data_IF_221707965256
#
_entry.id   IF_221707965256
#
_cell.length_a   1.000
_cell.length_b   1.000
_cell.length_c   1.000
_cell.angle_alpha   90.00
_cell.angle_beta   90.00
_cell.angle_gamma   90.00
#
_symmetry.space_group_name_H-M   'P 1'
#
loop_
_entity.id
_entity.type
_entity.pdbx_description
1 polymer ?
#
# COMPACT_ATOMS: atom_id res chain seq x y z
N UNK A 1 64.97 -2.23 5.77
CA UNK A 1 64.50 -3.35 6.57
C UNK A 1 62.67 -2.78 7.11
N UNK A 2 62.02 -3.34 6.09
CA UNK A 2 60.40 -3.44 6.76
C UNK A 2 60.18 -3.05 7.71
N UNK A 3 59.45 -1.94 8.22
CA UNK A 3 58.41 -1.80 9.55
C UNK A 3 57.27 -2.46 9.40
N UNK A 4 56.50 -2.62 9.97
CA UNK A 4 55.11 -2.89 10.17
C UNK A 4 54.74 -2.68 12.37
N UNK A 5 54.42 -1.79 12.51
CA UNK A 5 53.74 -1.46 13.74
C UNK A 5 51.84 -1.93 13.28
N UNK A 6 51.51 -2.53 13.37
CA UNK A 6 49.76 -2.41 13.34
C UNK A 6 48.99 -1.52 14.69
N UNK A 7 48.31 -0.51 13.90
CA UNK A 7 47.78 0.57 14.51
C UNK A 7 46.17 -0.35 14.42
N UNK A 8 46.04 -0.71 16.04
CA UNK A 8 44.55 -1.20 15.85
C UNK A 8 43.62 -0.28 16.11
N UNK A 9 42.76 -0.33 15.13
CA UNK A 9 41.61 0.61 15.19
C UNK A 9 40.41 0.82 15.95
N UNK A 10 40.55 1.24 17.19
CA UNK A 10 39.30 1.02 18.21
C UNK A 10 38.27 1.33 17.79
N UNK A 11 38.00 2.37 16.42
CA UNK A 11 36.76 3.08 16.13
C UNK A 11 36.18 2.02 15.52
N UNK A 12 36.73 0.95 14.66
CA UNK A 12 35.88 -0.57 14.42
C UNK A 12 35.07 -1.56 15.46
N UNK A 13 35.99 -1.08 16.52
CA UNK A 13 35.48 -2.16 17.46
C UNK A 13 34.51 -1.54 19.13
N UNK A 14 33.98 -0.29 18.72
CA UNK A 14 32.93 0.10 19.38
C UNK A 14 31.36 -0.24 18.30
N UNK A 15 31.12 -1.21 18.49
CA UNK A 15 29.69 -1.96 17.55
C UNK A 15 28.47 -1.61 18.62
N UNK A 16 27.61 -0.59 18.06
CA UNK A 16 26.28 0.12 18.65
C UNK A 16 25.69 0.18 17.00
N UNK A 17 25.96 0.48 16.20
CA UNK A 17 25.45 0.75 14.71
C UNK A 17 25.18 -0.52 13.84
N UNK A 18 25.86 -1.50 13.54
CA UNK A 18 25.56 -2.22 12.93
C UNK A 18 24.45 -3.54 12.60
N UNK A 19 23.85 -3.09 13.76
CA UNK A 19 22.06 -3.77 13.76
C UNK A 19 21.23 -2.98 13.16
N UNK A 20 21.39 -1.69 13.53
CA UNK A 20 20.71 -1.10 13.00
C UNK A 20 20.64 -0.66 11.28
N UNK A 21 21.90 -0.73 10.49
CA UNK A 21 22.52 -0.73 9.56
C UNK A 21 22.02 -2.28 8.51
N UNK A 22 22.62 -3.29 9.36
CA UNK A 22 21.76 -4.64 9.33
C UNK A 22 19.64 -4.82 9.08
N UNK A 23 19.86 -4.20 9.61
CA UNK A 23 17.84 -4.09 9.81
C UNK A 23 17.43 -3.29 8.62
N UNK A 24 18.12 -1.58 8.09
CA UNK A 24 17.75 -1.17 7.10
C UNK A 24 18.21 -1.66 6.07
N UNK A 25 19.28 -2.42 5.95
CA UNK A 25 19.46 -3.31 4.64
C UNK A 25 18.60 -4.42 4.51
N UNK A 26 18.37 -5.20 5.62
CA UNK A 26 17.26 -6.00 5.24
C UNK A 26 15.89 -5.72 4.75
N UNK A 27 15.38 -4.62 5.38
CA UNK A 27 14.28 -3.42 5.41
C UNK A 27 14.30 -3.27 3.77
N UNK A 28 15.68 -2.81 3.38
CA UNK A 28 15.83 -2.25 2.08
C UNK A 28 16.09 -3.34 0.52
N UNK A 29 15.79 -4.68 1.45
CA UNK A 29 16.51 -5.52 0.12
C UNK A 29 14.46 -6.57 0.20
N UNK A 30 13.84 -5.78 1.24
CA UNK A 30 12.71 -6.46 1.56
C UNK A 30 11.62 -5.06 0.15
N UNK A 31 12.01 -3.95 0.17
CA UNK A 31 11.84 -2.84 -0.78
C UNK A 31 12.11 -3.26 -1.41
N UNK A 32 13.49 -4.12 -2.34
CA UNK A 32 13.59 -4.49 -3.85
C UNK A 32 12.55 -5.39 -4.06
N UNK A 33 12.14 -6.42 -2.79
CA UNK A 33 10.88 -7.18 -3.40
C UNK A 33 9.82 -6.49 -4.07
N UNK A 34 9.35 -5.75 -4.35
CA UNK A 34 8.39 -5.06 -4.77
C UNK A 34 8.59 -4.97 -6.44
N UNK A 35 9.51 -5.07 -6.68
CA UNK A 35 10.18 -5.49 -8.34
C UNK A 35 10.14 -6.51 -8.27
N UNK A 36 10.23 -7.52 -7.29
CA UNK A 36 9.48 -8.83 -7.89
C UNK A 36 8.94 -10.17 -7.24
N UNK A 37 7.76 -8.91 -6.39
CA UNK A 37 6.39 -9.55 -6.00
C UNK A 37 5.58 -10.18 -7.15
N UNK A 38 5.67 -9.49 -8.34
CA UNK A 38 4.79 -10.20 -9.19
C UNK A 38 5.21 -10.98 -10.03
N UNK A 39 6.77 -11.12 -9.68
CA UNK A 39 7.37 -12.88 -10.02
C UNK A 39 7.74 -13.58 -8.91
N UNK A 40 7.42 -13.25 -8.05
CA UNK A 40 7.08 -14.31 -6.90
C UNK A 40 5.84 -15.18 -6.49
N UNK A 41 4.46 -13.92 -7.36
CA UNK A 41 3.18 -14.70 -7.22
C UNK A 41 3.25 -15.75 -8.80
N UNK A 42 3.88 -14.84 -9.52
CA UNK A 42 4.22 -15.76 -10.92
C UNK A 42 4.76 -17.07 -10.24
N UNK A 43 6.35 -16.78 -9.89
CA UNK A 43 7.17 -18.28 -9.17
C UNK A 43 5.94 -19.26 -8.49
N UNK A 44 4.72 -18.90 -7.92
CA UNK A 44 4.26 -19.75 -6.71
C UNK A 44 3.02 -20.42 -8.08
N UNK A 45 2.49 -19.24 -8.21
CA UNK A 45 1.84 -20.18 -9.85
C UNK A 45 2.35 -21.31 -10.68
N UNK A 46 3.43 -20.70 -10.94
CA UNK A 46 4.73 -21.63 -12.04
C UNK A 46 5.00 -22.81 -10.71
N UNK A 47 5.20 -22.89 -9.80
CA UNK A 47 5.40 -24.26 -8.86
C UNK A 47 3.55 -24.76 -8.66
N UNK A 48 2.58 -24.35 -8.47
CA UNK A 48 1.36 -24.89 -8.50
C UNK A 48 1.18 -25.79 -9.44
N UNK A 49 1.39 -24.75 -11.07
CA UNK A 49 1.02 -25.73 -12.12
C UNK A 49 1.38 -26.69 -11.94
N UNK A 50 2.85 -27.43 -11.57
CA UNK A 50 2.95 -28.81 -11.52
C UNK A 50 2.10 -29.79 -10.75
N UNK A 51 1.30 -28.94 -10.07
CA UNK A 51 0.08 -30.44 -9.73
C UNK A 51 -0.52 -31.09 -10.65
N UNK A 52 -0.82 -32.35 -10.07
CA UNK A 52 -1.54 -33.30 -11.39
C UNK A 52 -2.48 -33.07 -11.81
N UNK A 53 -2.98 -31.93 -11.03
CA UNK A 53 -4.62 -32.43 -11.01
C UNK A 53 -5.01 -30.32 -11.68
N UNK A 54 -3.84 -29.98 -11.64
CA UNK A 54 -3.76 -28.36 -11.82
C UNK A 54 -4.44 -28.15 -13.27
N UNK A 55 -5.57 -27.52 -13.72
CA UNK A 55 -6.31 -27.16 -15.06
C UNK A 55 -6.07 -25.48 -14.54
N UNK A 56 -5.39 -24.94 -15.48
CA UNK A 56 -5.86 -23.66 -15.74
C UNK A 56 -7.60 -22.91 -16.44
N UNK A 57 -7.69 -22.46 -15.86
CA UNK A 57 -9.17 -21.99 -15.64
C UNK A 57 -10.19 -22.23 -15.12
N UNK A 58 -10.12 -24.03 -14.47
CA UNK A 58 -10.98 -24.30 -13.76
C UNK A 58 -11.48 -24.00 -12.57
N UNK A 59 -12.51 -24.17 -12.21
CA UNK A 59 -13.00 -23.32 -10.62
C UNK A 59 -12.28 -23.62 -9.33
N UNK A 60 -12.03 -25.10 -9.81
CA UNK A 60 -11.38 -25.45 -8.28
C UNK A 60 -10.07 -25.16 -8.58
N UNK A 61 -9.10 -25.04 -9.10
CA UNK A 61 -8.45 -23.98 -9.18
C UNK A 61 -8.08 -22.17 -9.00
N UNK A 62 -9.43 -21.72 -9.40
CA UNK A 62 -9.59 -20.59 -8.84
C UNK A 62 -9.93 -20.59 -7.45
N UNK A 63 -10.78 -21.89 -6.58
CA UNK A 63 -10.98 -21.69 -5.31
C UNK A 63 -9.58 -22.10 -4.93
N UNK A 64 -8.65 -22.57 -5.09
CA UNK A 64 -7.72 -23.12 -4.40
C UNK A 64 -6.51 -21.94 -4.11
N UNK A 65 -6.39 -21.25 -5.18
CA UNK A 65 -5.38 -20.14 -5.49
C UNK A 65 -6.40 -18.58 -3.87
N UNK A 66 -7.40 -18.60 -3.75
CA UNK A 66 -8.26 -18.60 -3.27
C UNK A 66 -7.91 -18.54 -1.45
N UNK A 67 -8.10 -20.07 -1.51
CA UNK A 67 -8.09 -20.33 -0.11
C UNK A 67 -6.44 -20.20 0.33
N UNK A 68 -5.70 -20.51 -0.72
CA UNK A 68 -4.11 -20.17 -0.19
C UNK A 68 -3.97 -18.89 -0.27
N UNK A 69 -4.21 -17.83 -0.62
CA UNK A 69 -4.04 -16.48 -0.67
C UNK A 69 -4.93 -15.99 0.88
N UNK A 70 -6.26 -16.73 1.19
CA UNK A 70 -6.77 -16.56 2.44
C UNK A 70 -6.06 -16.56 4.00
N UNK A 71 -5.24 -17.65 3.44
CA UNK A 71 -4.65 -18.79 4.68
C UNK A 71 -3.32 -17.53 4.85
N UNK A 72 -2.70 -17.11 3.81
CA UNK A 72 -1.54 -16.02 3.74
C UNK A 72 -1.64 -14.65 4.67
N UNK A 73 -2.83 -14.08 3.85
CA UNK A 73 -3.75 -13.00 4.92
C UNK A 73 -3.79 -13.51 6.37
N UNK A 74 -4.15 -14.50 6.62
CA UNK A 74 -5.04 -14.80 7.76
C UNK A 74 -3.29 -14.98 8.94
N UNK A 75 -3.11 -15.68 8.68
CA UNK A 75 -1.45 -16.02 8.98
C UNK A 75 -0.81 -14.12 9.50
N UNK A 76 -0.85 -13.43 8.82
CA UNK A 76 -0.22 -12.05 8.93
C UNK A 76 -0.85 -11.13 9.59
N UNK A 77 -2.53 -11.29 9.35
CA UNK A 77 -3.51 -9.86 9.72
C UNK A 77 -4.45 -10.55 10.92
N UNK A 78 -4.72 -12.14 11.08
CA UNK A 78 -5.90 -12.41 11.52
C UNK A 78 -7.22 -12.51 10.91
N UNK A 79 -7.39 -11.69 9.26
CA UNK A 79 -8.28 -11.83 8.98
C UNK A 79 -8.16 -12.25 7.18
N UNK A 80 -8.98 -12.88 6.74
CA UNK A 80 -8.92 -13.13 4.89
C UNK A 80 -9.18 -11.76 4.47
N UNK A 81 -8.29 -12.16 3.09
CA UNK A 81 -8.61 -10.63 2.08
C UNK A 81 -9.95 -10.00 2.23
N UNK A 82 -10.93 -10.87 2.10
CA UNK A 82 -12.76 -10.08 2.15
C UNK A 82 -12.68 -8.94 3.25
N UNK A 83 -12.28 -10.17 4.96
CA UNK A 83 -12.66 -9.44 5.82
C UNK A 83 -11.63 -7.78 5.93
N UNK A 84 -10.39 -7.85 5.69
CA UNK A 84 -9.65 -7.11 5.72
C UNK A 84 -9.95 -5.65 5.13
N UNK A 85 -10.29 -6.23 3.81
CA UNK A 85 -11.47 -4.69 3.19
C UNK A 85 -12.51 -4.63 3.59
N UNK A 86 -13.66 -5.58 3.84
CA UNK A 86 -15.03 -4.82 4.65
C UNK A 86 -14.34 -4.09 5.84
N UNK A 87 -13.65 -4.70 6.67
CA UNK A 87 -13.32 -3.89 8.36
C UNK A 87 -12.49 -2.31 7.99
N UNK A 88 -11.93 -2.58 6.76
CA UNK A 88 -10.66 -1.31 6.96
C UNK A 88 -11.09 -0.71 5.63
N UNK A 89 -11.73 -0.59 4.88
CA UNK A 89 -12.36 0.25 3.77
C UNK A 89 -12.92 1.54 5.01
N UNK A 90 -12.51 2.48 4.68
CA UNK A 90 -13.90 3.38 5.51
C UNK A 90 -13.28 4.78 4.98
N UNK A 91 -14.74 5.23 4.59
CA UNK A 91 -15.01 6.62 3.43
C UNK A 91 -14.37 7.33 4.50
N UNK A 92 -14.50 7.95 5.78
CA UNK A 92 -14.62 8.39 6.65
C UNK A 92 -13.01 9.05 7.11
N UNK A 93 -12.15 8.19 6.74
CA UNK A 93 -10.60 8.32 6.72
C UNK A 93 -9.80 8.78 5.78
N UNK A 94 -8.40 9.21 6.53
CA UNK A 94 -7.71 9.59 5.23
C UNK A 94 -7.66 8.55 3.92
N UNK A 95 -7.39 8.77 2.70
CA UNK A 95 -7.28 8.03 1.93
C UNK A 95 -8.48 6.56 1.91
N UNK A 96 -8.94 6.56 2.24
CA UNK A 96 -10.09 5.41 2.78
C UNK A 96 -9.29 4.36 4.07
N UNK A 97 -8.44 4.51 4.45
CA UNK A 97 -7.91 3.13 5.37
C UNK A 97 -6.71 3.17 4.89
N UNK A 98 -5.90 3.50 3.53
CA UNK A 98 -5.80 2.47 3.07
C UNK A 98 -3.98 3.20 3.41
N UNK A 99 -2.99 1.92 3.22
CA UNK A 99 -1.62 2.43 3.99
C UNK A 99 -0.94 2.15 2.52
N UNK A 100 -1.13 1.45 1.58
CA UNK A 100 -0.29 1.53 -0.05
C UNK A 100 -1.31 2.30 -1.16
N UNK A 101 -1.00 2.88 -1.85
CA UNK A 101 -1.35 2.70 -3.31
C UNK A 101 -0.67 2.77 -4.60
N UNK A 102 -1.28 2.30 -5.83
CA UNK A 102 -0.31 2.60 -6.98
C UNK A 102 -1.20 4.43 -7.35
N UNK A 103 0.21 4.87 -7.84
CA UNK A 103 0.12 6.39 -8.41
C UNK A 103 -0.21 7.48 -7.30
N UNK A 104 -0.27 8.91 -7.60
CA UNK A 104 -0.49 10.05 -6.87
C UNK A 104 -1.80 9.90 -5.94
N UNK A 105 -2.54 9.24 -6.56
CA UNK A 105 -4.66 9.78 -6.03
C UNK A 105 -4.87 7.97 -5.82
N UNK A 106 -5.93 7.50 -4.23
CA UNK A 106 -6.25 6.14 -5.05
C UNK A 106 -7.51 6.17 -5.82
N UNK A 107 -7.85 4.83 -6.16
CA UNK A 107 -8.62 4.47 -7.27
C UNK A 107 -9.01 3.66 -6.96
N UNK A 108 -10.09 3.57 -7.76
CA UNK A 108 -11.55 2.42 -7.56
C UNK A 108 -10.83 0.67 -7.18
N UNK A 109 -9.65 0.36 -8.00
CA UNK A 109 -9.00 -0.89 -8.36
C UNK A 109 -8.06 -0.93 -6.79
N UNK A 110 -7.60 0.29 -6.17
CA UNK A 110 -6.31 0.03 -4.58
C UNK A 110 -7.72 -0.16 -3.66
N UNK A 111 -9.30 0.15 -3.55
CA UNK A 111 -9.51 -0.16 -2.66
C UNK A 111 -10.11 -1.61 -2.40
N UNK A 112 -9.72 -2.05 -3.04
CA UNK A 112 -10.78 -4.11 -3.39
C UNK A 112 -9.30 -4.56 -3.02
N UNK A 113 -8.04 -4.01 -3.14
CA UNK A 113 -6.93 -5.15 -2.69
C UNK A 113 -6.67 -4.83 -1.43
N UNK A 114 -6.89 -6.30 -0.49
CA UNK A 114 -6.74 -6.66 0.71
C UNK A 114 -5.48 -6.34 1.37
N UNK A 115 -4.41 -6.17 0.52
CA UNK A 115 -2.97 -5.51 0.91
C UNK A 115 -2.63 -3.96 1.04
N UNK A 116 -3.54 -3.37 -0.02
CA UNK A 116 -3.66 -1.82 0.41
C UNK A 116 -3.97 -1.30 1.55
N UNK A 117 -4.16 -2.26 2.87
CA UNK A 117 -4.85 -2.00 3.90
C UNK A 117 -4.11 -2.45 4.84
N UNK A 118 -2.86 -3.24 4.76
CA UNK A 118 -1.70 -4.17 5.63
C UNK A 118 -0.83 -3.05 6.51
N UNK A 119 -0.60 -3.37 7.69
CA UNK A 119 -0.15 -2.26 8.47
C UNK A 119 1.58 -2.54 7.43
N UNK A 120 2.42 -1.65 8.14
CA UNK A 120 3.62 -1.73 7.51
C UNK A 120 4.26 -3.80 8.19
N UNK A 121 4.10 -4.07 9.65
CA UNK A 121 4.20 -4.72 10.37
C UNK A 121 3.48 -6.40 9.60
N UNK A 122 2.28 -6.15 9.36
CA UNK A 122 1.48 -7.23 8.74
C UNK A 122 2.11 -7.54 6.84
N UNK A 123 2.63 -6.30 6.40
CA UNK A 123 3.46 -6.64 5.41
C UNK A 123 4.43 -7.13 5.26
N UNK A 124 5.49 -6.57 6.33
CA UNK A 124 6.50 -7.47 6.57
C UNK A 124 6.60 -8.60 6.56
N UNK A 125 5.32 -9.03 7.53
CA UNK A 125 4.79 -10.77 8.32
C UNK A 125 4.33 -11.70 6.45
N UNK A 126 3.48 -10.86 6.17
CA UNK A 126 3.07 -11.62 4.53
C UNK A 126 4.58 -12.12 3.89
N UNK A 127 5.12 -10.96 3.45
CA UNK A 127 6.38 -10.53 2.70
C UNK A 127 7.71 -12.23 3.09
N UNK A 128 7.42 -11.65 4.47
CA UNK A 128 8.47 -13.21 5.36
C UNK A 128 7.85 -14.71 5.13
N UNK A 129 7.03 -14.66 4.90
CA UNK A 129 6.01 -16.32 5.02
C UNK A 129 6.01 -16.54 3.46
N UNK A 130 5.41 -15.24 2.43
CA UNK A 130 5.58 -15.79 1.06
C UNK A 130 7.20 -16.37 0.78
N UNK A 131 8.07 -15.83 0.89
CA UNK A 131 9.65 -16.12 0.80
C UNK A 131 9.59 -17.37 1.49
N UNK A 132 9.42 -17.58 2.15
CA UNK A 132 9.71 -18.72 3.42
C UNK A 132 8.96 -19.90 2.75
N UNK A 133 7.92 -19.70 2.11
CA UNK A 133 7.39 -20.65 1.89
C UNK A 133 7.57 -21.52 0.52
N UNK A 134 7.56 -20.30 -0.49
CA UNK A 134 8.13 -20.65 -2.00
C UNK A 134 9.51 -21.37 -1.63
N UNK A 135 10.42 -20.65 -0.83
CA UNK A 135 11.60 -21.76 -0.54
C UNK A 135 11.77 -23.30 -0.91
N UNK A 136 10.42 -23.71 0.37
CA UNK A 136 10.18 -25.03 0.43
C UNK A 136 9.29 -25.65 -0.23
N UNK A 137 8.21 -24.75 -1.14
CA UNK A 137 7.73 -24.96 -2.60
C UNK A 137 8.52 -25.80 -3.67
N UNK A 138 9.78 -24.50 -3.41
CA UNK A 138 10.46 -24.93 -4.76
C UNK A 138 11.04 -26.07 -4.41
N UNK A 139 11.61 -26.56 -3.26
CA UNK A 139 12.68 -27.73 -3.11
C UNK A 139 11.72 -28.86 -2.81
N UNK A 140 10.29 -28.62 -2.79
CA UNK A 140 9.23 -29.54 -2.83
C UNK A 140 9.15 -30.36 -4.42
N UNK A 141 8.93 -29.33 -4.84
CA UNK A 141 8.92 -29.83 -6.51
C UNK A 141 10.03 -30.29 -7.24
N UNK A 142 11.14 -29.71 -6.58
CA UNK A 142 12.55 -30.29 -6.66
C UNK A 142 12.38 -31.93 -7.07
N UNK A 143 11.76 -32.26 -6.26
CA UNK A 143 11.90 -33.22 -5.71
C UNK A 143 11.17 -34.81 -6.12
N UNK A 144 10.10 -33.89 -7.29
CA UNK A 144 9.92 -34.67 -8.37
C UNK A 144 8.27 -35.74 -7.67
N UNK A 145 8.13 -34.97 -6.79
CA UNK A 145 6.99 -36.00 -5.78
C UNK A 145 5.38 -35.74 -7.01
N UNK A 146 4.35 -37.07 -6.75
CA UNK A 146 3.01 -36.15 -7.69
C UNK A 146 2.91 -35.82 -6.55
N UNK A 147 2.39 -34.64 -7.17
CA UNK A 147 1.71 -33.74 -5.84
C UNK A 147 0.37 -33.11 -6.55
N UNK A 148 -0.82 -33.26 -5.50
CA UNK A 148 -2.10 -32.56 -5.76
C UNK A 148 -2.29 -31.34 -5.70
N UNK A 149 -3.28 -30.90 -5.88
CA UNK A 149 -3.59 -29.14 -4.88
C UNK A 149 -4.00 -29.09 -3.72
N UNK A 150 -4.26 -30.41 -3.33
CA UNK A 150 -5.18 -30.99 -1.99
C UNK A 150 -3.41 -30.40 -0.71
N UNK A 151 -2.59 -31.62 -1.56
CA UNK A 151 -1.20 -31.52 -0.76
C UNK A 151 -0.75 -30.34 -1.06
N UNK A 152 -1.01 -29.62 -1.73
CA UNK A 152 -0.36 -28.14 -1.58
C UNK A 152 -0.71 -27.21 -0.19
N UNK A 153 -2.43 -27.42 0.13
CA UNK A 153 -3.32 -26.74 1.01
C UNK A 153 -3.14 -27.63 2.30
N UNK A 154 -2.82 -28.99 1.87
CA UNK A 154 -2.13 -29.60 3.61
C UNK A 154 -0.75 -29.19 3.88
N UNK A 155 0.03 -28.92 2.60
CA UNK A 155 1.62 -28.77 2.84
C UNK A 155 1.36 -26.75 3.81
N UNK A 156 1.01 -26.11 3.12
CA UNK A 156 0.86 -24.51 3.56
C UNK A 156 0.17 -24.51 4.94
N UNK A 157 -0.70 -25.65 5.18
CA UNK A 157 -1.28 -26.22 6.99
C UNK A 157 -0.33 -26.26 7.59
N UNK A 158 0.63 -26.98 7.28
CA UNK A 158 1.98 -27.69 8.02
C UNK A 158 2.66 -26.65 8.46
N UNK A 159 3.23 -26.21 7.30
CA UNK A 159 3.95 -25.16 7.17
C UNK A 159 4.04 -23.78 8.27
N UNK A 160 2.63 -23.03 8.31
CA UNK A 160 2.00 -21.59 9.09
C UNK A 160 1.92 -22.67 10.24
N UNK A 161 1.60 -23.63 10.54
CA UNK A 161 1.80 -24.51 12.05
C UNK A 161 3.07 -24.20 12.84
N UNK A 162 4.13 -25.46 11.77
CA UNK A 162 5.26 -25.35 12.77
C UNK A 162 6.24 -23.54 12.42
N UNK A 163 5.81 -22.66 12.15
CA UNK A 163 6.40 -21.27 12.05
C UNK A 163 5.29 -20.56 12.98
N UNK A 164 4.32 -21.07 13.62
CA UNK A 164 3.63 -20.74 15.07
C UNK A 164 3.16 -19.52 14.49
N UNK A 165 2.32 -19.64 13.28
CA UNK A 165 1.18 -19.21 12.71
C UNK A 165 -0.57 -18.95 12.60
N UNK A 166 -1.15 -18.43 12.70
CA UNK A 166 -2.50 -18.69 12.80
C UNK A 166 -2.78 -19.11 11.95
N UNK A 167 -3.30 -20.32 11.50
CA UNK A 167 -4.00 -21.05 10.30
C UNK A 167 -5.30 -20.66 10.47
N UNK A 168 -5.80 -20.29 9.14
CA UNK A 168 -7.34 -19.65 8.99
C UNK A 168 -8.16 -21.55 9.12
N UNK A 169 -9.11 -21.35 9.81
CA UNK A 169 -9.71 -22.55 10.41
C UNK A 169 -11.46 -22.36 9.52
N UNK A 170 -11.49 -21.88 8.65
CA UNK A 170 -12.67 -21.75 8.39
C UNK A 170 -12.57 -21.05 6.69
N UNK A 171 -13.71 -20.76 6.19
CA UNK A 171 -13.82 -19.81 4.84
C UNK A 171 -13.60 -18.65 4.89
N UNK A 172 -13.54 -18.09 6.65
CA UNK A 172 -13.89 -16.64 6.80
C UNK A 172 -15.36 -16.34 6.90
N UNK A 173 -15.85 -14.98 7.69
CA UNK A 173 -17.18 -14.47 7.69
C UNK A 173 -17.83 -13.84 6.35
N UNK A 174 -16.91 -13.33 5.56
CA UNK A 174 -17.39 -12.10 4.81
C UNK A 174 -16.30 -13.22 2.93
N UNK A 175 -17.90 -12.67 2.41
CA UNK A 175 -17.74 -13.03 0.84
C UNK A 175 -16.60 -11.72 0.19
N UNK A 176 -16.35 -12.21 -0.96
CA UNK A 176 -15.63 -11.47 -1.92
C UNK A 176 -16.46 -10.45 -2.40
N UNK A 177 -17.50 -10.97 -2.77
CA UNK A 177 -18.62 -10.12 -3.70
C UNK A 177 -18.97 -8.75 -2.59
N UNK A 178 -19.40 -9.32 -1.28
CA UNK A 178 -19.87 -8.48 -0.26
C UNK A 178 -18.99 -7.50 0.50
N UNK A 179 -17.72 -7.81 -0.11
CA UNK A 179 -16.33 -7.06 0.37
C UNK A 179 -15.86 -5.60 -1.00
N UNK A 180 -16.16 -6.25 -1.80
CA UNK A 180 -15.98 -5.59 -2.69
C UNK A 180 -17.05 -4.07 -3.00
N UNK A 181 -18.49 -4.59 -3.28
CA UNK A 181 -19.51 -4.14 -2.74
C UNK A 181 -19.08 -3.21 -2.15
N UNK A 182 -19.24 -3.51 -0.33
CA UNK A 182 -18.39 -3.00 0.38
C UNK A 182 -17.80 -1.44 0.19
N UNK A 183 -16.09 -1.74 -0.41
CA UNK A 183 -15.05 -0.96 -0.45
C UNK A 183 -15.28 -0.20 -1.84
N UNK A 184 -16.22 -0.36 -2.77
CA UNK A 184 -17.29 0.35 -3.72
C UNK A 184 -17.40 1.53 -3.43
N UNK A 185 -18.50 1.51 -1.82
CA UNK A 185 -19.89 1.94 -1.59
C UNK A 185 -18.97 3.26 -1.00
N UNK A 186 -18.06 2.74 0.10
CA UNK A 186 -16.77 3.45 0.76
C UNK A 186 -16.01 4.73 -0.31
N UNK A 187 -15.98 3.71 -1.31
CA UNK A 187 -15.19 5.04 -2.53
C UNK A 187 -15.73 5.64 -3.48
N UNK A 188 -17.08 5.44 -3.36
CA UNK A 188 -18.28 6.79 -4.42
C UNK A 188 -18.11 7.28 -3.08
N UNK A 189 -18.14 6.94 -1.65
CA UNK A 189 -18.29 8.38 -0.52
C UNK A 189 -17.31 9.06 -0.16
N UNK A 190 -16.18 8.61 -0.28
CA UNK A 190 -14.88 9.21 -0.57
C UNK A 190 -14.83 9.95 -1.38
N UNK A 191 -15.55 9.90 -2.46
CA UNK A 191 -15.08 10.16 -3.82
C UNK A 191 -15.84 12.07 -4.18
N UNK A 192 -17.05 12.02 -3.56
CA UNK A 192 -18.11 12.77 -3.55
C UNK A 192 -17.50 13.56 -2.30
N UNK A 193 -17.02 13.24 -0.67
CA UNK A 193 -16.19 14.56 -0.05
C UNK A 193 -15.29 14.95 -0.39
N UNK A 194 -13.97 14.03 -1.01
CA UNK A 194 -12.97 15.09 -1.64
C UNK A 194 -13.19 16.09 -3.01
N UNK A 195 -14.64 15.65 -3.60
CA UNK A 195 -14.71 16.78 -4.59
C UNK A 195 -15.47 17.95 -4.02
N UNK A 196 -16.66 17.73 -2.96
CA UNK A 196 -16.95 18.85 -2.29
C UNK A 196 -15.93 19.64 -1.47
N UNK A 197 -14.80 18.68 -0.46
CA UNK A 197 -13.88 19.59 -0.44
C UNK A 197 -12.94 20.58 -1.03
N UNK A 198 -12.75 19.94 -2.62
CA UNK A 198 -11.83 20.46 -3.37
C UNK A 198 -12.56 21.80 -4.07
N UNK A 199 -14.22 21.71 -4.02
CA UNK A 199 -14.81 22.99 -4.49
C UNK A 199 -14.76 23.72 -3.15
N UNK A 200 -15.23 23.38 -2.24
CA UNK A 200 -15.16 24.66 -1.04
C UNK A 200 -13.66 25.47 -1.20
N UNK A 201 -12.29 24.27 -0.98
CA UNK A 201 -11.07 24.97 -1.35
C UNK A 201 -10.77 26.19 -2.58
N UNK A 202 -11.55 25.27 -3.78
CA UNK A 202 -11.38 26.50 -4.69
C UNK A 202 -12.72 27.88 -4.86
N UNK A 203 -13.33 27.67 -4.14
CA UNK A 203 -14.21 29.12 -3.56
C UNK A 203 -13.32 29.76 -2.73
N UNK A 204 -12.87 28.93 -1.62
CA UNK A 204 -12.34 29.75 -0.87
C UNK A 204 -11.05 30.79 -1.22
N UNK A 205 -10.23 29.94 -2.20
CA UNK A 205 -9.19 30.43 -2.84
C UNK A 205 -9.66 31.65 -3.91
N UNK A 206 -11.06 31.78 -4.37
CA UNK A 206 -11.55 32.32 -5.20
C UNK A 206 -12.10 33.71 -4.40
N UNK A 207 -12.62 33.29 -3.49
CA UNK A 207 -12.67 34.82 -2.25
C UNK A 207 -11.65 35.58 -2.13
N UNK A 208 -10.40 34.74 -1.54
CA UNK A 208 -9.20 35.41 -1.13
C UNK A 208 -8.41 36.12 -2.63
N UNK A 209 -8.72 35.98 -3.85
CA UNK A 209 -7.95 36.53 -4.64
C UNK A 209 -9.13 37.53 -5.04
N UNK A 210 -10.49 37.87 -4.72
CA UNK A 210 -11.34 39.00 -5.12
C UNK A 210 -11.00 39.57 -3.69
N UNK A 211 -10.44 39.48 -2.62
CA UNK A 211 -10.71 40.37 -1.40
C UNK A 211 -8.98 40.87 -1.68
N UNK A 212 -7.97 40.18 -2.46
CA UNK A 212 -6.61 40.59 -2.68
C UNK A 212 -6.49 41.97 -3.45
N UNK A 213 -7.19 41.51 -4.58
CA UNK A 213 -7.73 42.69 -5.71
C UNK A 213 -8.45 43.73 -5.32
N UNK A 214 -9.61 43.68 -4.47
CA UNK A 214 -10.26 44.87 -4.14
C UNK A 214 -9.41 45.89 -2.97
N UNK A 215 -8.69 44.82 -2.28
CA UNK A 215 -7.93 45.99 -1.32
C UNK A 215 -6.61 46.62 -2.37
N UNK A 216 -6.05 45.94 -3.11
CA UNK A 216 -5.37 46.37 -4.01
C UNK A 216 -5.96 47.49 -4.71
N UNK A 217 -6.89 47.86 -5.25
CA UNK A 217 -7.68 48.72 -6.15
C UNK A 217 -7.96 49.67 -4.89
N UNK A 218 -8.36 49.39 -3.96
CA UNK A 218 -8.56 51.31 -2.09
C UNK A 218 -7.58 51.44 -2.96
N UNK A 219 -5.71 50.66 -2.36
CA UNK A 219 -4.86 51.31 -2.27
C UNK A 219 -4.50 52.14 -3.28
N UNK A 220 -4.59 51.62 -4.60
CA UNK A 220 -4.53 52.60 -6.07
C UNK A 220 -5.60 53.82 -5.73
N UNK A 221 -6.63 53.56 -5.21
CA UNK A 221 -7.31 55.00 -5.20
C UNK A 221 -7.57 55.77 -4.50
N UNK A 222 -6.83 55.29 -3.16
CA UNK A 222 -6.24 55.77 -1.83
C UNK A 222 -4.53 56.85 -2.60
N UNK A 223 -4.02 56.68 -3.44
CA UNK A 223 -2.89 56.83 -4.08
C UNK A 223 -3.08 58.29 -4.89
N UNK A 224 -4.40 57.70 -6.06
CA UNK A 224 -4.94 58.98 -7.11
C UNK A 224 -4.99 60.39 -6.20
N UNK A 225 -4.43 61.58 -6.44
CA UNK A 225 -4.23 62.57 -5.95
C UNK A 225 -5.86 63.20 -5.91
N UNK A 226 -6.41 63.86 -5.13
CA UNK A 226 -8.26 64.51 -5.47
C UNK A 226 -8.03 65.27 -6.87
N UNK A 227 -9.19 64.50 -7.39
CA UNK A 227 -9.90 65.61 -8.74
C UNK A 227 -10.43 66.61 -8.13
N UNK A 228 -9.66 67.91 -7.83
CA UNK A 228 -10.38 69.22 -7.34
C UNK A 228 -9.36 70.51 -7.21
N UNK A 229 -10.19 70.83 -8.14
CA UNK A 229 -10.23 72.50 -8.50
C UNK A 229 -9.13 72.39 -9.60
N UNK A 230 -9.92 72.44 -11.11
CA UNK A 230 -9.74 73.40 -12.28
C UNK A 230 -10.26 75.14 -11.92
N UNK A 231 -9.22 75.38 -11.29
CA UNK A 231 -9.90 76.95 -11.16
C UNK A 231 -9.52 77.39 -12.53
N UNK A 232 -10.61 78.14 -13.47
CA UNK A 232 -11.00 78.60 -14.16
C UNK A 232 -9.95 80.19 -13.89
N UNK A 233 -9.05 80.43 -14.87
CA UNK A 233 -8.43 81.99 -15.03
C UNK A 233 -8.68 82.48 -16.37
N UNK A 234 -9.98 83.69 -16.64
CA UNK A 234 -10.75 84.02 -17.84
C UNK A 234 -9.55 85.08 -17.98
N UNK A 235 -9.18 84.99 -19.51
CA UNK A 235 -8.60 85.94 -20.08
C UNK A 235 -8.46 87.56 -19.20
N UNK A 236 -7.40 88.20 -20.06
CA UNK A 236 -7.61 89.73 -20.59
C UNK A 236 -6.02 90.06 -21.02
N UNK A 237 -5.85 90.46 -22.25
CA UNK A 237 -5.36 91.24 -23.34
C UNK A 237 -3.71 91.29 -23.11
#
# INVERSE_FOLDING_TARGET
>A
YLIKGFTLDDDRLKGRDRLADYFDELLARIREIRASEARVYQRIREIFSLAKDYVEGQKETQVFFATMQNKMHYAAAGLTAAEIVRRRADSRKANMGLTSWSGTRVLKRDVTTAKNYLSAKEIDTLNRIVVMFLDQAEFRAQRRQDIMMGDWTAFLDRFLRHTELPVLPDSGKVSREEAQAWANDQYDAFAERRRLEAETAAEGRYLEDLRSSAKTLEDKRKKLPGAGKKRGKKKKR
#
